data_IF_417382603305
#
_entry.id   IF_417382603305
#
_cell.length_a   1.000
_cell.length_b   1.000
_cell.length_c   1.000
_cell.angle_alpha   90.00
_cell.angle_beta   90.00
_cell.angle_gamma   90.00
#
_symmetry.space_group_name_H-M   'P 1'
#
loop_
_entity.id
_entity.type
_entity.pdbx_description
1 polymer ?
#
# COMPACT_ATOMS: atom_id res chain seq x y z
N UNK A 1 91.58 51.73 -61.82
CA UNK A 1 89.92 52.67 -60.45
C UNK A 1 88.74 52.32 -60.66
N UNK A 2 88.57 52.68 -62.27
CA UNK A 2 86.94 52.46 -62.16
C UNK A 2 85.84 51.21 -62.20
N UNK A 3 87.07 50.04 -62.47
CA UNK A 3 86.23 48.60 -62.72
C UNK A 3 86.02 48.02 -60.93
N UNK A 4 86.54 48.60 -60.08
CA UNK A 4 86.27 48.61 -58.73
C UNK A 4 85.12 49.28 -58.04
N UNK A 5 84.94 50.76 -58.78
CA UNK A 5 83.73 51.60 -58.23
C UNK A 5 82.51 50.53 -58.68
N UNK A 6 82.63 50.07 -60.03
CA UNK A 6 81.53 49.22 -60.52
C UNK A 6 81.46 47.92 -59.91
N UNK A 7 81.96 47.12 -59.56
CA UNK A 7 82.28 46.40 -58.80
C UNK A 7 81.52 46.66 -57.15
N UNK A 8 81.79 47.19 -56.65
CA UNK A 8 81.40 47.90 -55.49
C UNK A 8 79.76 48.36 -55.81
N UNK A 9 79.38 49.16 -56.77
CA UNK A 9 78.08 49.15 -56.87
C UNK A 9 77.21 48.39 -56.96
N UNK A 10 77.44 47.57 -58.04
CA UNK A 10 76.98 46.28 -58.15
C UNK A 10 76.91 45.38 -56.85
N UNK A 11 77.57 45.05 -56.47
CA UNK A 11 77.49 44.28 -55.04
C UNK A 11 77.06 45.03 -53.71
N UNK A 12 77.15 46.53 -54.03
CA UNK A 12 75.51 47.33 -53.10
C UNK A 12 74.32 47.26 -53.86
N UNK A 13 73.96 46.94 -55.09
CA UNK A 13 72.98 47.03 -55.38
C UNK A 13 72.59 45.62 -55.08
N UNK A 14 73.06 44.57 -54.82
CA UNK A 14 72.60 43.36 -54.57
C UNK A 14 72.83 43.08 -53.48
N UNK A 15 73.47 43.73 -52.48
CA UNK A 15 72.94 43.56 -51.15
C UNK A 15 71.93 44.27 -50.82
N UNK A 16 71.65 45.29 -51.38
CA UNK A 16 70.25 45.81 -51.46
C UNK A 16 68.88 45.18 -52.01
N UNK A 17 69.05 44.20 -52.56
CA UNK A 17 68.24 43.56 -53.50
C UNK A 17 67.93 42.32 -52.60
N UNK A 18 68.99 42.04 -52.11
CA UNK A 18 68.60 40.97 -51.00
C UNK A 18 68.59 41.30 -49.70
N UNK A 19 68.31 42.00 -49.15
CA UNK A 19 67.75 42.51 -47.67
C UNK A 19 66.65 43.04 -48.07
N UNK A 20 66.05 43.53 -49.19
CA UNK A 20 64.45 43.41 -49.52
C UNK A 20 64.01 42.04 -50.03
N UNK A 21 64.45 41.01 -50.39
CA UNK A 21 64.09 39.67 -50.19
C UNK A 21 64.22 38.92 -48.73
N UNK A 22 65.29 39.08 -47.95
CA UNK A 22 65.07 38.93 -46.41
C UNK A 22 63.60 39.22 -45.64
N UNK A 23 63.92 40.65 -46.23
CA UNK A 23 62.63 41.27 -45.13
C UNK A 23 61.00 40.89 -45.88
N UNK A 24 61.33 40.13 -46.77
CA UNK A 24 59.78 40.05 -47.56
C UNK A 24 59.54 38.26 -46.92
N UNK A 25 60.48 37.71 -46.77
CA UNK A 25 60.87 36.30 -46.60
C UNK A 25 60.57 36.20 -45.23
N UNK A 26 60.76 36.95 -44.33
CA UNK A 26 60.62 37.47 -42.89
C UNK A 26 58.98 37.47 -42.22
N UNK A 27 58.54 38.63 -43.69
CA UNK A 27 56.94 39.01 -43.67
C UNK A 27 56.43 37.77 -43.72
N UNK A 28 56.62 37.13 -44.73
CA UNK A 28 55.92 35.54 -45.06
C UNK A 28 56.07 34.29 -44.22
N UNK A 29 57.18 34.53 -43.41
CA UNK A 29 57.26 33.54 -42.25
C UNK A 29 56.71 33.85 -41.07
N UNK A 30 56.50 34.97 -40.88
CA UNK A 30 55.71 35.32 -39.87
C UNK A 30 53.95 35.18 -40.00
N UNK A 31 53.62 35.30 -41.00
CA UNK A 31 52.26 35.32 -41.47
C UNK A 31 52.02 33.64 -41.73
N UNK A 32 52.50 32.74 -41.90
CA UNK A 32 52.92 31.47 -42.01
C UNK A 32 52.92 31.23 -40.39
N UNK A 33 53.64 31.61 -39.52
CA UNK A 33 53.57 31.06 -38.32
C UNK A 33 52.51 31.54 -37.44
N UNK A 34 51.67 32.43 -37.56
CA UNK A 34 50.52 32.60 -36.72
C UNK A 34 49.50 32.72 -38.29
N UNK A 35 49.76 31.71 -38.83
CA UNK A 35 48.49 31.38 -39.56
C UNK A 35 47.61 30.38 -39.31
N UNK A 36 46.44 30.49 -39.19
CA UNK A 36 45.70 29.51 -38.43
C UNK A 36 44.49 29.03 -39.28
N UNK A 37 44.87 28.00 -40.29
CA UNK A 37 43.72 27.31 -40.87
C UNK A 37 42.50 27.41 -40.50
N UNK A 38 41.62 27.71 -40.78
CA UNK A 38 40.30 27.08 -39.99
C UNK A 38 40.09 27.66 -38.72
N UNK A 39 40.71 28.59 -37.90
CA UNK A 39 40.28 29.29 -36.80
C UNK A 39 39.10 29.58 -36.27
N UNK A 40 38.14 30.00 -37.12
CA UNK A 40 36.37 30.34 -37.14
C UNK A 40 36.04 29.18 -37.00
N UNK A 41 36.11 28.03 -37.81
CA UNK A 41 35.57 26.87 -37.81
C UNK A 41 35.86 26.11 -36.67
N UNK A 42 37.52 25.91 -35.42
CA UNK A 42 37.49 25.44 -34.82
C UNK A 42 37.34 26.13 -33.35
N UNK A 43 36.99 27.48 -33.67
CA UNK A 43 35.96 28.21 -31.92
C UNK A 43 35.11 28.11 -32.62
N UNK A 44 34.11 27.96 -33.69
CA UNK A 44 32.74 27.52 -33.96
C UNK A 44 32.58 26.49 -33.28
N UNK A 45 33.06 25.18 -33.62
CA UNK A 45 33.15 23.60 -33.08
C UNK A 45 33.65 23.62 -31.57
N UNK A 46 34.27 23.96 -30.97
CA UNK A 46 34.72 24.21 -29.75
C UNK A 46 33.42 24.96 -28.48
N UNK A 47 33.09 25.83 -29.01
CA UNK A 47 31.68 26.74 -28.62
C UNK A 47 30.53 25.35 -28.57
N UNK A 48 30.13 24.62 -29.61
CA UNK A 48 29.47 24.07 -29.82
C UNK A 48 29.54 22.78 -28.81
N UNK A 49 31.09 22.34 -29.18
CA UNK A 49 31.07 21.00 -27.76
C UNK A 49 31.05 21.77 -27.10
N UNK A 50 31.33 22.22 -26.37
CA UNK A 50 31.46 23.35 -24.88
C UNK A 50 29.54 22.82 -24.31
N UNK A 51 28.69 23.49 -25.90
CA UNK A 51 27.36 23.79 -25.35
C UNK A 51 27.00 22.76 -25.43
N UNK A 52 27.16 21.89 -26.19
CA UNK A 52 26.47 20.11 -25.70
C UNK A 52 27.38 19.23 -24.73
N UNK A 53 28.08 19.67 -23.64
CA UNK A 53 29.03 19.19 -22.67
C UNK A 53 27.59 19.62 -21.26
N UNK A 54 27.33 21.47 -21.75
CA UNK A 54 26.66 21.56 -20.31
C UNK A 54 25.28 21.10 -20.83
N UNK A 55 24.65 21.19 -21.78
CA UNK A 55 23.47 20.31 -22.04
C UNK A 55 23.23 18.83 -21.39
N UNK A 56 24.41 18.01 -21.69
CA UNK A 56 24.37 16.87 -21.35
C UNK A 56 24.80 16.71 -19.44
N UNK A 57 25.08 17.82 -18.77
CA UNK A 57 25.06 17.90 -17.57
C UNK A 57 23.91 18.20 -17.17
N UNK A 58 23.39 19.31 -17.75
CA UNK A 58 22.20 19.84 -17.38
C UNK A 58 20.84 18.64 -17.22
N UNK A 59 20.64 17.89 -18.40
CA UNK A 59 20.09 16.60 -19.00
C UNK A 59 20.28 15.68 -17.24
N UNK A 60 21.38 15.10 -17.20
CA UNK A 60 21.16 14.21 -16.10
C UNK A 60 21.24 15.15 -14.96
N UNK A 61 20.72 16.11 -14.66
CA UNK A 61 20.59 16.90 -13.64
C UNK A 61 19.03 16.84 -13.60
N UNK A 62 18.32 17.14 -14.61
CA UNK A 62 17.04 16.83 -14.26
C UNK A 62 16.46 15.41 -14.38
N UNK A 63 17.27 14.30 -15.08
CA UNK A 63 17.05 13.04 -14.95
C UNK A 63 17.11 13.12 -13.57
N UNK A 64 18.11 13.00 -12.95
CA UNK A 64 18.29 12.84 -11.01
C UNK A 64 17.26 13.23 -10.91
N UNK A 65 16.95 14.47 -10.89
CA UNK A 65 16.34 15.26 -10.33
C UNK A 65 14.82 14.67 -10.03
N UNK A 66 14.51 14.18 -11.34
CA UNK A 66 13.21 13.59 -11.67
C UNK A 66 12.83 12.10 -11.19
N UNK A 67 13.68 11.34 -11.12
CA UNK A 67 14.21 10.01 -10.27
C UNK A 67 13.68 9.93 -9.22
N UNK A 68 14.62 10.83 -8.44
CA UNK A 68 14.27 11.54 -6.60
C UNK A 68 13.12 11.28 -6.67
N UNK A 69 12.21 12.50 -7.28
CA UNK A 69 10.74 12.84 -7.24
C UNK A 69 9.71 11.28 -7.30
N UNK A 70 10.17 10.46 -8.39
CA UNK A 70 9.62 9.24 -9.05
C UNK A 70 9.50 8.75 -7.38
N UNK A 71 10.93 8.11 -6.80
CA UNK A 71 11.38 7.34 -5.88
C UNK A 71 10.46 7.75 -4.24
N UNK A 72 10.82 9.20 -4.15
CA UNK A 72 9.75 10.03 -3.43
C UNK A 72 8.41 9.50 -2.98
N UNK A 73 7.72 9.98 -4.33
CA UNK A 73 5.99 9.80 -4.65
C UNK A 73 5.46 8.26 -4.49
N UNK A 74 6.41 7.31 -4.62
CA UNK A 74 6.70 5.66 -4.48
C UNK A 74 6.37 5.53 -3.36
N UNK A 75 7.12 5.73 -2.57
CA UNK A 75 7.88 5.46 -1.08
C UNK A 75 6.60 6.34 -0.51
N UNK A 76 5.75 7.35 -0.59
CA UNK A 76 5.01 8.64 -0.04
C UNK A 76 3.05 7.16 -0.28
N UNK A 77 3.44 6.61 -1.54
CA UNK A 77 2.34 5.85 -1.93
C UNK A 77 2.24 4.39 -1.26
N UNK A 78 3.42 3.98 -1.43
CA UNK A 78 3.37 2.66 -0.60
C UNK A 78 3.50 2.60 1.29
N UNK A 79 3.46 4.03 1.75
CA UNK A 79 3.74 4.49 2.94
C UNK A 79 2.01 4.56 3.69
N UNK A 80 1.22 5.19 2.16
CA UNK A 80 -0.49 5.49 2.65
C UNK A 80 -0.82 4.04 2.12
N UNK A 81 -0.34 3.29 1.46
CA UNK A 81 -1.13 1.94 1.18
C UNK A 81 -0.92 1.02 2.21
N UNK A 82 0.34 0.98 3.12
CA UNK A 82 0.57 0.13 4.25
C UNK A 82 -0.57 0.71 5.36
N UNK A 83 -0.90 2.13 5.66
CA UNK A 83 -1.75 2.58 6.77
C UNK A 83 -3.24 2.26 6.02
N UNK A 84 -3.54 2.25 5.28
CA UNK A 84 -5.19 1.67 4.89
C UNK A 84 -5.26 0.78 4.96
N UNK A 85 -4.07 -0.21 4.59
CA UNK A 85 -4.20 -1.55 4.45
C UNK A 85 -4.14 -2.13 6.40
N UNK A 86 -3.44 -1.73 7.24
CA UNK A 86 -2.95 -1.89 8.60
C UNK A 86 -4.11 -1.35 9.27
N UNK A 87 -4.87 -0.09 8.89
CA UNK A 87 -6.25 0.36 9.83
C UNK A 87 -7.59 -0.61 9.46
N UNK A 88 -7.62 -0.89 8.06
CA UNK A 88 -8.45 -1.75 7.47
C UNK A 88 -8.66 -3.10 8.31
N UNK A 89 -7.45 -3.94 8.35
CA UNK A 89 -7.05 -4.73 8.51
C UNK A 89 -7.25 -5.21 10.26
N UNK A 90 -6.96 -4.46 11.07
CA UNK A 90 -7.71 -3.87 12.28
C UNK A 90 -9.22 -3.72 12.56
N UNK A 91 -9.84 -3.32 11.70
CA UNK A 91 -11.69 -3.33 11.61
C UNK A 91 -12.16 -4.56 11.60
N UNK A 92 -11.14 -4.89 10.68
CA UNK A 92 -11.74 -5.97 9.56
C UNK A 92 -11.76 -7.34 10.85
N UNK A 93 -10.73 -7.75 11.34
CA UNK A 93 -10.17 -8.15 12.41
C UNK A 93 -11.23 -8.43 13.92
N UNK A 94 -11.25 -7.08 13.92
CA UNK A 94 -12.47 -6.63 15.44
C UNK A 94 -13.62 -7.39 14.99
N UNK A 95 -13.96 -6.90 13.76
CA UNK A 95 -15.58 -7.26 13.31
C UNK A 95 -15.54 -8.73 13.50
N UNK A 96 -14.31 -9.69 12.94
CA UNK A 96 -14.31 -10.95 12.09
C UNK A 96 -14.42 -11.82 13.75
N UNK A 97 -13.92 -11.06 14.93
CA UNK A 97 -14.20 -11.74 16.61
C UNK A 97 -15.27 -11.96 16.75
N UNK A 98 -16.34 -10.06 16.62
CA UNK A 98 -17.62 -10.43 17.28
C UNK A 98 -18.66 -11.20 16.53
N UNK A 99 -18.20 -11.50 15.05
CA UNK A 99 -19.12 -12.77 14.98
C UNK A 99 -18.77 -13.61 15.34
N UNK A 100 -17.58 -14.40 15.14
CA UNK A 100 -16.77 -15.46 15.92
C UNK A 100 -17.27 -15.75 17.34
N UNK A 101 -17.47 -14.84 18.22
CA UNK A 101 -17.90 -14.64 19.32
C UNK A 101 -20.09 -15.04 19.68
N UNK A 102 -20.56 -14.15 18.36
CA UNK A 102 -21.80 -14.52 18.49
C UNK A 102 -22.05 -16.36 17.72
N UNK A 103 -21.49 -16.17 16.90
CA UNK A 103 -21.46 -17.93 16.02
C UNK A 103 -21.18 -19.03 17.45
N UNK A 104 -20.54 -18.62 18.21
CA UNK A 104 -19.92 -19.21 19.17
C UNK A 104 -21.09 -19.71 20.01
N UNK A 105 -21.67 -18.48 20.53
CA UNK A 105 -23.17 -18.34 21.43
C UNK A 105 -24.22 -18.87 20.81
N UNK A 106 -24.57 -18.93 19.65
CA UNK A 106 -25.66 -19.23 18.53
C UNK A 106 -25.74 -20.95 18.68
N UNK A 107 -23.94 -21.60 18.77
CA UNK A 107 -24.06 -23.19 18.54
C UNK A 107 -24.12 -23.53 19.87
N UNK A 108 -24.22 -22.61 21.23
CA UNK A 108 -24.34 -22.87 22.08
C UNK A 108 -26.13 -23.11 22.97
N UNK A 109 -26.51 -22.10 22.20
CA UNK A 109 -27.79 -22.02 22.31
C UNK A 109 -28.62 -23.08 21.23
N UNK A 110 -28.53 -23.65 20.26
CA UNK A 110 -29.05 -24.28 19.73
C UNK A 110 -28.62 -25.87 20.36
N UNK A 111 -27.50 -25.90 20.68
CA UNK A 111 -27.18 -27.31 21.25
C UNK A 111 -27.99 -27.71 22.42
N UNK A 112 -28.77 -26.31 23.28
CA UNK A 112 -29.61 -26.46 24.43
C UNK A 112 -31.19 -26.46 24.15
N UNK A 113 -30.98 -25.82 23.02
CA UNK A 113 -32.49 -26.42 22.74
C UNK A 113 -32.62 -27.94 21.73
N UNK A 114 -31.29 -28.09 21.61
CA UNK A 114 -31.98 -29.66 20.38
C UNK A 114 -31.82 -30.40 22.06
N UNK A 115 -31.37 -30.25 22.87
CA UNK A 115 -30.74 -31.54 24.05
C UNK A 115 -32.58 -31.59 24.88
N UNK A 116 -33.23 -30.41 24.72
CA UNK A 116 -34.60 -30.04 25.33
C UNK A 116 -35.63 -31.24 24.57
N UNK A 117 -35.07 -31.87 23.37
CA UNK A 117 -36.00 -32.57 22.75
C UNK A 117 -35.70 -34.07 23.62
N UNK A 118 -36.76 -34.66 23.67
CA UNK A 118 -36.96 -36.00 24.36
C UNK A 118 -36.56 -36.29 25.82
N UNK A 119 -36.50 -35.04 26.57
CA UNK A 119 -35.61 -34.72 27.80
C UNK A 119 -36.78 -34.45 28.89
N UNK A 120 -36.08 -35.01 30.41
CA UNK A 120 -37.00 -34.56 31.29
C UNK A 120 -37.68 -33.32 31.37
N UNK A 121 -36.79 -32.21 30.83
CA UNK A 121 -37.49 -31.09 30.43
C UNK A 121 -38.75 -31.09 29.68
N UNK A 122 -38.81 -31.85 28.95
CA UNK A 122 -39.79 -31.71 27.72
C UNK A 122 -41.12 -32.31 28.24
N UNK A 123 -40.95 -33.09 29.02
CA UNK A 123 -42.12 -33.86 29.76
C UNK A 123 -42.53 -33.49 30.91
N UNK A 124 -41.18 -32.04 31.48
CA UNK A 124 -42.15 -31.32 32.92
C UNK A 124 -43.10 -30.43 32.04
N UNK A 125 -43.04 -29.91 31.04
CA UNK A 125 -43.44 -28.81 30.48
C UNK A 125 -44.94 -29.11 29.71
N UNK A 126 -45.24 -30.67 29.69
CA UNK A 126 -46.30 -31.41 29.29
C UNK A 126 -46.92 -31.64 30.28
N UNK A 127 -46.30 -31.89 31.23
CA UNK A 127 -47.02 -32.75 32.28
C UNK A 127 -47.50 -32.10 33.55
N UNK A 128 -46.63 -30.93 34.22
CA UNK A 128 -46.67 -30.66 35.27
C UNK A 128 -46.58 -29.07 35.18
N UNK A 129 -47.68 -28.48 35.29
CA UNK A 129 -48.20 -26.95 35.45
C UNK A 129 -46.96 -26.20 36.89
N UNK A 130 -46.57 -25.44 36.71
CA UNK A 130 -45.37 -24.81 37.57
C UNK A 130 -44.20 -25.30 37.86
N UNK A 131 -44.43 -26.18 37.26
CA UNK A 131 -42.67 -27.46 37.33
C UNK A 131 -41.70 -26.21 37.80
N UNK A 132 -41.29 -25.62 37.12
CA UNK A 132 -40.22 -24.36 37.46
C UNK A 132 -39.72 -23.82 39.06
N UNK A 133 -41.13 -23.62 39.15
CA UNK A 133 -41.80 -23.11 40.84
C UNK A 133 -40.88 -24.07 41.91
N UNK A 134 -41.03 -25.54 41.20
CA UNK A 134 -40.94 -26.37 42.13
C UNK A 134 -39.54 -27.02 41.76
N UNK A 135 -39.87 -27.94 41.31
CA UNK A 135 -38.71 -29.21 40.55
C UNK A 135 -37.41 -28.64 40.43
N UNK A 136 -37.68 -27.40 39.33
CA UNK A 136 -37.06 -26.54 38.43
C UNK A 136 -36.30 -26.01 39.37
N UNK A 137 -36.14 -25.54 40.70
CA UNK A 137 -35.14 -24.81 41.40
C UNK A 137 -34.09 -25.44 42.05
N UNK A 138 -34.40 -27.20 41.94
CA UNK A 138 -33.77 -28.23 42.77
C UNK A 138 -32.78 -29.07 41.95
N UNK A 139 -33.51 -28.76 40.98
CA UNK A 139 -32.81 -29.39 39.98
C UNK A 139 -31.23 -28.89 38.82
N UNK A 140 -30.46 -29.96 38.87
CA UNK A 140 -29.42 -29.88 38.36
C UNK A 140 -30.05 -29.68 36.74
N UNK A 141 -29.47 -28.51 36.30
CA UNK A 141 -29.91 -28.61 34.64
C UNK A 141 -29.07 -29.42 33.68
N UNK A 142 -27.81 -28.96 33.89
CA UNK A 142 -26.70 -30.04 33.14
C UNK A 142 -27.08 -31.43 33.18
N UNK A 143 -27.08 -32.23 34.50
CA UNK A 143 -27.20 -33.73 34.27
C UNK A 143 -28.73 -34.27 34.48
N UNK A 144 -29.59 -33.61 34.43
CA UNK A 144 -31.03 -34.58 34.53
C UNK A 144 -31.84 -33.78 34.32
N UNK A 145 -32.10 -32.10 33.89
CA UNK A 145 -33.38 -32.37 33.74
C UNK A 145 -33.18 -32.25 31.97
N UNK A 146 -31.82 -31.93 31.36
CA UNK A 146 -31.95 -32.46 29.87
C UNK A 146 -31.55 -33.71 29.34
N UNK A 147 -31.51 -34.64 30.63
CA UNK A 147 -31.27 -36.61 30.18
C UNK A 147 -32.52 -36.97 29.59
N UNK A 148 -32.06 -38.00 28.40
CA UNK A 148 -33.20 -38.67 28.10
C UNK A 148 -33.33 -39.75 28.76
N UNK A 149 -34.35 -40.76 28.40
CA UNK A 149 -34.20 -42.07 28.55
C UNK A 149 -34.58 -42.09 29.69
N UNK A 150 -34.93 -41.15 30.96
CA UNK A 150 -35.59 -41.28 32.30
C UNK A 150 -37.10 -41.93 32.59
N UNK A 151 -37.81 -42.04 31.43
CA UNK A 151 -38.83 -42.54 31.80
C UNK A 151 -39.90 -41.77 32.59
N UNK A 152 -40.13 -40.57 32.68
CA UNK A 152 -40.38 -39.95 33.51
C UNK A 152 -42.15 -40.06 34.18
N UNK A 153 -42.97 -40.31 35.34
CA UNK A 153 -44.44 -40.43 35.06
C UNK A 153 -44.63 -39.59 36.50
N UNK A 154 -46.17 -39.38 36.48
CA UNK A 154 -46.63 -38.69 37.13
C UNK A 154 -47.13 -39.32 38.69
N UNK A 155 -46.65 -38.49 39.64
CA UNK A 155 -47.04 -39.35 40.54
C UNK A 155 -47.93 -38.08 41.86
N UNK A 156 -48.51 -38.62 42.40
CA UNK A 156 -49.70 -37.50 43.32
C UNK A 156 -49.09 -36.89 44.11
N UNK A 157 -47.89 -37.19 44.84
CA UNK A 157 -47.26 -36.96 45.70
C UNK A 157 -46.92 -35.93 46.17
N UNK A 158 -46.90 -34.95 47.24
CA UNK A 158 -46.56 -34.18 47.60
C UNK A 158 -45.06 -33.45 47.75
N UNK A 159 -43.99 -34.60 48.13
CA UNK A 159 -43.19 -34.36 48.73
C UNK A 159 -41.95 -35.01 47.93
N UNK A 160 -41.02 -34.33 48.02
CA UNK A 160 -39.86 -34.75 46.70
C UNK A 160 -38.78 -36.16 48.02
N UNK A 161 -38.85 -37.05 47.57
CA UNK A 161 -38.39 -37.95 48.67
C UNK A 161 -38.86 -38.35 50.02
N UNK A 162 -39.90 -37.70 50.07
CA UNK A 162 -40.42 -37.39 51.58
C UNK A 162 -40.13 -36.30 52.41
N UNK A 163 -39.28 -35.58 51.46
CA UNK A 163 -39.00 -34.51 52.44
C UNK A 163 -39.48 -33.32 52.09
N UNK A 164 -39.97 -32.48 52.62
CA UNK A 164 -40.68 -31.19 52.13
C UNK A 164 -39.70 -29.65 52.25
N UNK A 165 -39.34 -29.23 51.20
CA UNK A 165 -38.80 -27.99 51.11
C UNK A 165 -39.14 -26.95 50.89
N UNK A 166 -38.76 -25.67 51.25
CA UNK A 166 -38.96 -24.59 50.88
C UNK A 166 -38.79 -23.77 49.84
N UNK A 167 -39.26 -23.92 49.06
CA UNK A 167 -38.65 -23.45 47.26
C UNK A 167 -38.69 -21.56 47.13
N UNK A 168 -39.55 -21.27 47.98
CA UNK A 168 -39.78 -19.94 47.79
C UNK A 168 -39.26 -18.58 47.34
N UNK A 169 -37.49 -18.90 47.99
CA UNK A 169 -36.56 -18.05 48.17
C UNK A 169 -35.43 -18.29 46.91
N UNK A 170 -35.71 -19.55 46.91
CA UNK A 170 -34.63 -19.96 45.75
C UNK A 170 -34.98 -19.04 44.18
N UNK A 171 -33.94 -18.67 43.77
CA UNK A 171 -33.77 -18.03 42.43
C UNK A 171 -34.14 -19.28 40.72
N UNK A 172 -34.88 -19.18 39.72
CA UNK A 172 -35.55 -19.76 39.26
C UNK A 172 -33.85 -20.22 38.63
N UNK A 173 -33.51 -21.12 38.18
CA UNK A 173 -32.02 -21.77 37.59
C UNK A 173 -32.33 -21.87 35.97
N UNK A 174 -33.38 -22.32 35.33
CA UNK A 174 -33.58 -22.95 33.79
C UNK A 174 -34.15 -21.23 33.38
N UNK A 175 -33.64 -21.77 32.21
CA UNK A 175 -33.99 -20.70 31.13
C UNK A 175 -34.64 -21.77 30.26
N UNK A 176 -36.00 -20.54 29.82
CA UNK A 176 -36.85 -21.39 28.72
C UNK A 176 -36.49 -21.32 27.39
N UNK A 177 -37.15 -22.50 26.68
CA UNK A 177 -37.03 -22.33 25.34
C UNK A 177 -37.37 -21.36 24.36
N UNK A 178 -38.20 -20.68 24.93
CA UNK A 178 -39.22 -19.53 24.55
C UNK A 178 -38.00 -18.03 24.41
N UNK A 179 -37.16 -18.25 25.69
CA UNK A 179 -35.79 -17.31 26.17
C UNK A 179 -34.83 -17.19 25.19
N UNK A 180 -34.76 -18.68 25.27
CA UNK A 180 -33.53 -19.24 24.42
C UNK A 180 -34.03 -18.61 22.22
N UNK A 181 -34.66 -19.23 22.53
CA UNK A 181 -35.62 -19.10 20.91
C UNK A 181 -35.05 -17.55 20.40
N UNK A 182 -35.74 -16.65 21.84
CA UNK A 182 -35.32 -14.86 21.27
C UNK A 182 -34.62 -14.88 21.28
N UNK A 183 -33.40 -14.83 22.18
CA UNK A 183 -31.73 -14.24 22.47
C UNK A 183 -31.09 -14.83 21.10
N UNK A 184 -31.47 -16.25 20.88
CA UNK A 184 -31.24 -16.94 19.00
C UNK A 184 -31.45 -15.43 18.41
N UNK A 185 -32.97 -14.75 17.85
CA UNK A 185 -33.38 -13.73 16.87
C UNK A 185 -32.42 -13.06 17.37
N UNK A 186 -32.60 -12.42 18.20
CA UNK A 186 -31.57 -11.48 18.56
C UNK A 186 -29.90 -10.86 18.61
N UNK A 187 -29.51 -12.30 18.37
CA UNK A 187 -28.27 -12.66 18.03
C UNK A 187 -27.89 -13.07 16.72
N UNK A 188 -29.03 -13.46 15.79
CA UNK A 188 -29.08 -13.72 14.63
C UNK A 188 -29.42 -12.46 14.17
N UNK A 189 -29.95 -11.41 14.39
CA UNK A 189 -30.15 -10.03 13.75
C UNK A 189 -28.49 -9.22 14.21
N UNK A 190 -27.75 -9.54 14.94
CA UNK A 190 -27.10 -8.85 15.21
C UNK A 190 -25.68 -9.17 14.58
N UNK A 191 -25.65 -10.33 14.36
CA UNK A 191 -24.60 -11.22 13.29
C UNK A 191 -24.67 -10.97 11.46
N UNK A 192 -25.92 -10.86 11.76
CA UNK A 192 -26.72 -9.96 9.81
C UNK A 192 -25.96 -8.71 10.28
N UNK A 193 -26.11 -7.52 11.07
CA UNK A 193 -25.15 -6.72 10.84
C UNK A 193 -24.23 -6.71 10.62
N UNK A 194 -23.51 -7.41 11.90
CA UNK A 194 -22.26 -7.20 11.65
C UNK A 194 -21.42 -8.03 10.70
N UNK A 195 -22.10 -8.83 9.42
CA UNK A 195 -21.93 -9.12 8.24
C UNK A 195 -22.29 -7.95 7.37
N UNK A 196 -23.34 -7.29 7.71
CA UNK A 196 -23.34 -6.10 6.32
C UNK A 196 -22.03 -4.88 6.70
N UNK A 197 -21.80 -4.63 7.97
CA UNK A 197 -20.58 -3.99 8.74
C UNK A 197 -19.53 -4.29 7.85
N UNK A 198 -19.01 -5.27 8.07
CA UNK A 198 -17.46 -5.95 7.85
C UNK A 198 -17.98 -6.30 5.90
N UNK A 199 -19.02 -6.17 5.23
CA UNK A 199 -18.96 -6.01 3.81
C UNK A 199 -18.05 -4.46 3.36
N UNK A 200 -19.16 -3.42 4.23
CA UNK A 200 -19.02 -2.18 3.89
C UNK A 200 -17.52 -1.44 4.29
N UNK A 201 -17.02 -2.12 5.20
CA UNK A 201 -15.26 -2.16 5.43
C UNK A 201 -14.70 -2.50 4.39
N UNK A 202 -15.33 -3.58 3.87
CA UNK A 202 -14.34 -4.03 2.38
C UNK A 202 -14.37 -3.10 1.71
N UNK A 203 -15.64 -2.91 1.13
CA UNK A 203 -16.02 -1.84 -0.16
C UNK A 203 -14.94 -0.70 0.19
N UNK A 204 -15.42 -0.24 1.30
CA UNK A 204 -14.41 1.23 1.88
C UNK A 204 -12.95 0.82 1.78
N UNK A 205 -12.35 -0.53 2.24
CA UNK A 205 -10.83 0.34 1.65
C UNK A 205 -10.60 -0.39 -0.08
N UNK A 206 -11.45 -0.83 -0.44
CA UNK A 206 -11.42 -0.96 -2.27
C UNK A 206 -11.03 0.81 -2.28
N UNK A 207 -12.24 0.99 -2.03
CA UNK A 207 -12.25 2.62 -2.25
C UNK A 207 -11.20 3.83 -2.41
N UNK A 208 -10.64 3.35 -0.89
CA UNK A 208 -9.87 3.96 -0.32
C UNK A 208 -8.41 3.94 -1.37
N UNK A 209 -7.95 2.62 -1.93
CA UNK A 209 -6.91 2.41 -2.42
C UNK A 209 -6.99 2.67 -3.49
N UNK A 210 -8.59 2.69 -4.45
CA UNK A 210 -8.76 3.58 -5.97
C UNK A 210 -8.36 4.61 -5.72
N UNK A 211 -8.51 5.38 -4.85
CA UNK A 211 -7.98 6.64 -4.61
C UNK A 211 -6.90 7.20 -4.51
N UNK A 212 -6.35 6.22 -3.90
CA UNK A 212 -4.63 6.52 -3.64
C UNK A 212 -4.09 6.20 -4.79
N UNK A 213 -4.59 4.91 -5.59
CA UNK A 213 -3.64 4.59 -7.31
C UNK A 213 -4.25 5.89 -8.34
N UNK A 214 -5.54 6.52 -8.03
CA UNK A 214 -5.41 7.58 -9.10
C UNK A 214 -5.19 9.15 -8.67
N UNK A 215 -4.73 8.70 -6.80
CA UNK A 215 -3.91 10.19 -6.99
C UNK A 215 -2.57 9.88 -7.25
N UNK A 216 -2.06 8.75 -7.51
CA UNK A 216 -0.17 8.86 -7.60
C UNK A 216 -0.38 8.07 -8.84
N UNK A 217 -0.94 7.38 -9.27
CA UNK A 217 -0.28 7.00 -10.88
C UNK A 217 -0.44 7.97 -11.52
N UNK A 218 -1.34 8.67 -12.06
CA UNK A 218 -0.72 9.91 -12.83
C UNK A 218 0.42 10.49 -12.86
N UNK A 219 1.06 10.73 -11.92
CA UNK A 219 1.81 11.70 -11.03
C UNK A 219 3.17 10.58 -11.65
N UNK A 220 3.22 9.69 -11.36
CA UNK A 220 4.25 9.05 -11.39
C UNK A 220 4.68 8.66 -12.97
N UNK A 221 3.73 8.46 -13.61
CA UNK A 221 3.69 8.05 -14.82
C UNK A 221 4.47 9.43 -16.00
N UNK A 222 3.44 10.55 -14.95
CA UNK A 222 3.87 11.86 -16.28
C UNK A 222 5.60 12.03 -15.67
N UNK A 223 6.14 11.79 -14.58
CA UNK A 223 7.12 11.88 -14.54
C UNK A 223 8.38 10.68 -15.28
N UNK A 224 7.56 9.67 -15.17
CA UNK A 224 8.58 8.51 -16.17
C UNK A 224 8.39 9.18 -17.45
N UNK A 225 7.86 9.55 -18.36
CA UNK A 225 7.28 9.91 -19.07
C UNK A 225 8.34 11.29 -19.56
N UNK A 226 8.38 12.23 -18.39
CA UNK A 226 9.17 13.19 -18.53
C UNK A 226 11.07 12.62 -18.64
N UNK A 227 11.00 12.14 -17.24
CA UNK A 227 12.72 11.51 -17.82
C UNK A 227 12.52 10.37 -19.21
N UNK A 228 12.20 9.46 -19.65
CA UNK A 228 12.09 9.31 -20.64
C UNK A 228 12.53 10.23 -21.86
N UNK A 229 11.86 11.46 -21.73
CA UNK A 229 12.20 12.10 -22.79
C UNK A 229 13.17 12.85 -22.80
N UNK A 230 13.92 12.99 -21.69
CA UNK A 230 15.06 13.78 -21.11
C UNK A 230 16.49 12.54 -21.25
N UNK A 231 16.12 11.19 -21.05
CA UNK A 231 17.25 10.43 -21.58
C UNK A 231 17.29 9.92 -23.12
N UNK A 232 15.93 10.90 -23.65
CA UNK A 232 16.22 10.42 -25.15
C UNK A 232 16.74 11.80 -25.87
N UNK A 233 16.75 12.57 -25.12
CA UNK A 233 17.42 13.94 -25.62
C UNK A 233 19.57 13.79 -25.12
N UNK A 234 19.19 13.08 -23.78
CA UNK A 234 20.83 12.66 -23.69
C UNK A 234 21.29 11.72 -24.70
N UNK A 235 20.89 10.40 -25.36
CA UNK A 235 21.45 9.77 -26.16
C UNK A 235 21.70 10.60 -27.48
N UNK A 236 21.14 11.45 -28.08
CA UNK A 236 21.54 12.05 -29.10
C UNK A 236 22.53 12.94 -29.05
N UNK A 237 22.97 13.51 -27.97
CA UNK A 237 24.45 14.33 -27.85
C UNK A 237 25.50 13.65 -27.74
N UNK A 238 25.96 12.54 -27.58
CA UNK A 238 27.00 11.87 -28.48
C UNK A 238 27.60 11.89 -30.05
N UNK A 239 25.98 11.71 -30.23
CA UNK A 239 26.08 11.86 -32.11
C UNK A 239 25.95 12.85 -33.00
N UNK A 240 26.06 14.58 -31.86
CA UNK A 240 26.40 15.49 -32.65
C UNK A 240 28.07 16.43 -32.37
N UNK A 241 28.37 15.22 -31.23
CA UNK A 241 29.45 15.25 -30.96
C UNK A 241 30.53 15.08 -32.01
#
# INVERSE_FOLDING_TARGET
>A
EADFADKITLATNRIELLKGEKTELEKELLKLKYWQPYKEENDALSKETNNLALREKELNGLISATEAKINQLQTEYEKNEAEIMADSKAKLDAKQHEMDEIEGKLTEIDSLLERTKGSLYEWLEANKLDWEQNIGKVINEESVLYQTGLHPQKDEGTSLFGVKLDLMDLPLAVRKPAQLKAERAELDAALRTLKAEYVGLTELQEKLQDELKRRFAPKIRELRELKSYHETELRVIPQKR
#
